data_IF_194336780770
#
_entry.id   IF_194336780770
#
_cell.length_a   1.000
_cell.length_b   1.000
_cell.length_c   1.000
_cell.angle_alpha   90.00
_cell.angle_beta   90.00
_cell.angle_gamma   90.00
#
_symmetry.space_group_name_H-M   'P 1'
#
loop_
_entity.id
_entity.type
_entity.pdbx_description
1 polymer ?
2 polymer ?
3 polymer ?
4 non-polymer ?
5 non-polymer ?
6 water ?
#
loop_
_entity_poly.entity_id
_entity_poly.type
_entity_poly.pdbx_seq_one_letter_code
_entity_poly.pdbx_strand_id
2 'polydeoxyribonucleotide' '(DA)(DT)(DG)(DG)(DG)(DT)(DC)(DC)(DT)' ?
3 'polydeoxyribonucleotide' '(DA)(DG)(DG)(DA)(DC)(DC)(DC)' ?
#
# COMPACT_ATOMS: atom_id res chain seq x y z
N UNK A 26 10.30 -9.72 -20.00
CA UNK A 26 11.79 -9.64 -20.16
C UNK A 26 12.23 -8.18 -20.13
N UNK A 27 12.09 -7.44 -21.23
CA UNK A 27 12.16 -5.98 -21.16
C UNK A 27 10.79 -5.35 -20.90
N UNK A 28 10.51 -5.02 -19.65
CA UNK A 28 9.17 -4.63 -19.28
C UNK A 28 8.97 -3.11 -19.14
N UNK A 29 7.72 -2.69 -19.16
CA UNK A 29 7.32 -1.32 -18.90
C UNK A 29 6.22 -1.41 -17.87
N UNK A 30 6.56 -1.00 -16.65
CA UNK A 30 5.74 -1.12 -15.48
C UNK A 30 5.39 0.30 -15.05
N UNK A 31 4.15 0.52 -14.64
CA UNK A 31 3.76 1.76 -14.01
C UNK A 31 3.33 1.50 -12.58
N UNK A 32 3.75 2.38 -11.67
CA UNK A 32 3.29 2.40 -10.28
C UNK A 32 2.46 3.66 -10.08
N UNK A 33 1.23 3.48 -9.58
CA UNK A 33 0.31 4.58 -9.35
C UNK A 33 0.13 4.73 -7.85
N UNK A 34 0.28 5.96 -7.38
CA UNK A 34 0.26 6.27 -5.96
C UNK A 34 -0.62 7.49 -5.70
N UNK A 35 -1.74 7.28 -5.03
CA UNK A 35 -2.70 8.40 -4.82
C UNK A 35 -2.13 9.42 -3.85
N UNK A 36 -2.37 10.68 -4.12
CA UNK A 36 -2.02 11.78 -3.23
C UNK A 36 -2.85 11.70 -1.92
N UNK A 37 -2.17 11.92 -0.80
CA UNK A 37 -2.77 11.94 0.55
C UNK A 37 -4.13 11.24 0.64
N UNK A 38 -4.13 9.97 0.32
CA UNK A 38 -5.34 9.23 -0.02
C UNK A 38 -6.56 9.48 0.90
N UNK A 39 -6.44 9.16 2.19
CA UNK A 39 -7.61 9.32 3.09
C UNK A 39 -8.12 10.76 3.08
N UNK A 40 -7.19 11.72 3.06
CA UNK A 40 -7.53 13.13 3.12
C UNK A 40 -8.24 13.55 1.84
N UNK A 41 -7.78 13.00 0.72
CA UNK A 41 -8.42 13.21 -0.57
C UNK A 41 -9.85 12.73 -0.52
N UNK A 42 -10.06 11.52 0.00
CA UNK A 42 -11.40 11.00 0.16
C UNK A 42 -12.28 11.91 1.06
N UNK A 43 -11.72 12.37 2.18
CA UNK A 43 -12.46 13.24 3.13
C UNK A 43 -12.80 14.59 2.52
N UNK A 44 -11.88 15.10 1.70
CA UNK A 44 -12.07 16.41 1.05
C UNK A 44 -13.14 16.38 -0.03
N UNK A 45 -13.21 15.26 -0.74
CA UNK A 45 -14.26 15.02 -1.71
C UNK A 45 -15.63 14.97 -1.02
N UNK A 46 -15.73 14.31 0.13
CA UNK A 46 -17.00 14.14 0.84
C UNK A 46 -17.48 15.46 1.44
N UNK A 47 -16.54 16.25 1.92
CA UNK A 47 -16.80 17.54 2.52
C UNK A 47 -15.90 18.63 1.93
N UNK A 48 -16.25 19.15 0.74
CA UNK A 48 -15.51 20.23 0.07
C UNK A 48 -15.37 21.51 0.91
N UNK A 49 -15.77 21.45 2.18
CA UNK A 49 -15.57 22.54 3.12
C UNK A 49 -14.18 22.45 3.75
N UNK A 50 -13.62 21.24 3.71
CA UNK A 50 -12.28 20.96 4.22
C UNK A 50 -11.22 21.09 3.14
N UNK A 51 -11.63 21.31 1.88
CA UNK A 51 -10.68 21.23 0.76
C UNK A 51 -9.68 22.40 0.70
N UNK A 52 -10.07 23.53 1.26
CA UNK A 52 -9.20 24.70 1.29
C UNK A 52 -8.52 24.87 2.65
N UNK A 53 -8.72 23.92 3.57
CA UNK A 53 -8.26 24.04 4.95
C UNK A 53 -7.27 22.95 5.33
N UNK A 54 -6.36 23.24 6.28
CA UNK A 54 -5.41 22.22 6.75
C UNK A 54 -6.16 21.04 7.36
N UNK A 55 -5.95 19.85 6.80
CA UNK A 55 -6.72 18.67 7.16
C UNK A 55 -5.88 17.48 7.60
N UNK A 56 -6.22 16.94 8.77
CA UNK A 56 -5.62 15.71 9.26
C UNK A 56 -6.66 14.64 9.43
N UNK A 57 -6.33 13.43 9.01
CA UNK A 57 -7.19 12.28 9.21
C UNK A 57 -6.67 11.52 10.43
N UNK A 58 -7.55 11.39 11.41
CA UNK A 58 -7.17 10.92 12.74
C UNK A 58 -7.64 9.50 13.05
N UNK A 59 -6.76 8.73 13.66
CA UNK A 59 -7.10 7.42 14.16
C UNK A 59 -6.57 7.33 15.57
N UNK A 60 -7.48 7.23 16.52
CA UNK A 60 -7.11 7.27 17.93
C UNK A 60 -6.29 8.53 18.19
N UNK A 61 -5.05 8.39 18.64
CA UNK A 61 -4.20 9.54 18.98
C UNK A 61 -3.31 9.96 17.81
N UNK A 62 -3.52 9.36 16.64
CA UNK A 62 -2.62 9.54 15.50
C UNK A 62 -3.20 10.32 14.34
N UNK A 63 -2.38 11.18 13.74
CA UNK A 63 -2.72 11.76 12.45
C UNK A 63 -2.06 10.86 11.40
N UNK A 64 -2.86 9.95 10.82
CA UNK A 64 -2.28 8.96 9.91
C UNK A 64 -1.86 9.55 8.57
N UNK A 65 -2.65 10.51 8.09
CA UNK A 65 -2.29 11.32 6.93
C UNK A 65 -2.94 12.69 7.02
N UNK A 66 -2.48 13.59 6.16
CA UNK A 66 -3.00 14.95 6.11
C UNK A 66 -2.85 15.46 4.68
N UNK A 67 -3.63 16.47 4.33
CA UNK A 67 -3.54 17.06 3.01
C UNK A 67 -2.25 17.87 2.84
N UNK A 68 -1.99 18.30 1.61
CA UNK A 68 -0.75 19.04 1.34
C UNK A 68 -0.71 20.43 1.94
N UNK A 69 -1.86 20.95 2.34
CA UNK A 69 -1.93 22.21 3.09
C UNK A 69 -1.37 22.07 4.52
N UNK A 70 -1.67 20.94 5.18
CA UNK A 70 -1.16 20.66 6.51
C UNK A 70 0.32 20.29 6.48
N UNK A 71 0.75 19.65 5.40
CA UNK A 71 2.15 19.27 5.22
C UNK A 71 3.07 20.48 5.15
N UNK A 72 2.55 21.57 4.57
CA UNK A 72 3.23 22.87 4.52
C UNK A 72 3.51 23.40 5.92
N UNK A 73 2.56 23.19 6.82
CA UNK A 73 2.60 23.73 8.18
C UNK A 73 3.35 22.84 9.18
N UNK A 74 4.01 21.78 8.68
CA UNK A 74 4.86 20.93 9.51
C UNK A 74 4.26 19.60 9.89
N UNK A 75 2.99 19.38 9.54
CA UNK A 75 2.31 18.13 9.85
C UNK A 75 2.90 17.01 8.97
N UNK A 76 3.30 15.91 9.62
CA UNK A 76 3.82 14.72 8.95
C UNK A 76 2.89 13.53 9.18
N UNK A 77 2.95 12.54 8.27
CA UNK A 77 2.13 11.34 8.38
C UNK A 77 2.53 10.58 9.63
N UNK A 78 1.54 10.00 10.29
CA UNK A 78 1.73 9.21 11.52
C UNK A 78 2.34 10.09 12.61
N UNK A 79 1.95 11.35 12.62
CA UNK A 79 2.34 12.29 13.66
C UNK A 79 1.31 12.27 14.78
N UNK A 80 1.80 12.45 16.01
CA UNK A 80 0.98 12.57 17.21
C UNK A 80 -0.04 13.71 17.11
N UNK A 81 -1.28 13.46 17.51
CA UNK A 81 -2.32 14.50 17.44
C UNK A 81 -1.93 15.75 18.25
N UNK A 82 -1.23 15.54 19.37
CA UNK A 82 -0.68 16.65 20.17
C UNK A 82 0.36 17.45 19.41
N UNK A 83 1.31 16.75 18.78
CA UNK A 83 2.38 17.37 18.00
C UNK A 83 1.86 18.11 16.77
N UNK A 84 0.81 17.57 16.15
CA UNK A 84 0.23 18.15 14.95
C UNK A 84 -0.53 19.46 15.22
N UNK A 85 -1.37 19.47 16.25
CA UNK A 85 -2.23 20.62 16.53
C UNK A 85 -1.47 21.72 17.28
N UNK A 86 -0.33 21.34 17.88
CA UNK A 86 0.61 22.31 18.42
C UNK A 86 1.38 22.93 17.24
N UNK A 87 1.77 22.08 16.28
CA UNK A 87 2.47 22.55 15.08
C UNK A 87 1.53 23.32 14.15
N UNK A 88 0.23 23.09 14.32
CA UNK A 88 -0.79 23.64 13.44
C UNK A 88 -2.14 23.73 14.18
N UNK A 89 -2.39 24.84 14.90
CA UNK A 89 -3.65 25.08 15.61
C UNK A 89 -4.88 25.16 14.70
N UNK A 90 -4.69 25.61 13.46
CA UNK A 90 -5.77 25.68 12.48
C UNK A 90 -6.19 24.30 11.94
N UNK A 91 -5.42 23.27 12.28
CA UNK A 91 -5.59 21.92 11.73
C UNK A 91 -6.97 21.32 12.02
N UNK A 92 -7.77 21.11 10.96
CA UNK A 92 -9.04 20.40 11.08
C UNK A 92 -8.78 18.90 11.12
N UNK A 93 -9.44 18.19 12.03
CA UNK A 93 -9.29 16.75 12.12
C UNK A 93 -10.62 16.05 11.83
N UNK A 94 -10.56 15.03 10.98
CA UNK A 94 -11.68 14.14 10.74
C UNK A 94 -11.27 12.73 11.16
N UNK A 95 -12.23 11.93 11.61
CA UNK A 95 -11.92 10.61 12.08
C UNK A 95 -11.90 9.57 10.95
N UNK A 96 -10.76 8.90 10.81
CA UNK A 96 -10.62 7.90 9.76
C UNK A 96 -10.41 6.49 10.24
N UNK A 97 -11.00 6.16 11.39
CA UNK A 97 -10.88 4.82 11.96
C UNK A 97 -11.67 3.77 11.17
N UNK A 98 -12.85 4.17 10.68
CA UNK A 98 -13.71 3.35 9.85
C UNK A 98 -13.22 3.44 8.41
N UNK A 99 -12.62 2.36 7.94
CA UNK A 99 -11.96 2.38 6.63
C UNK A 99 -12.92 2.21 5.44
N UNK A 100 -14.21 2.01 5.72
CA UNK A 100 -15.20 1.64 4.66
C UNK A 100 -15.06 2.42 3.35
N UNK A 101 -15.13 3.75 3.45
CA UNK A 101 -15.14 4.60 2.29
C UNK A 101 -13.80 4.62 1.56
N UNK A 102 -12.70 4.58 2.30
CA UNK A 102 -11.37 4.51 1.66
C UNK A 102 -11.23 3.18 0.92
N UNK A 103 -11.72 2.11 1.51
CA UNK A 103 -11.66 0.78 0.90
C UNK A 103 -12.48 0.73 -0.40
N UNK A 104 -13.70 1.25 -0.36
CA UNK A 104 -14.52 1.42 -1.56
C UNK A 104 -13.87 2.24 -2.69
N UNK A 105 -13.35 3.42 -2.36
CA UNK A 105 -12.62 4.20 -3.35
C UNK A 105 -11.38 3.45 -3.86
N UNK A 106 -10.72 2.74 -2.97
CA UNK A 106 -9.53 1.98 -3.33
C UNK A 106 -9.81 1.00 -4.47
N UNK A 107 -10.91 0.25 -4.35
CA UNK A 107 -11.31 -0.71 -5.37
C UNK A 107 -11.79 -0.06 -6.67
N UNK A 108 -12.46 1.09 -6.59
CA UNK A 108 -12.82 1.84 -7.80
C UNK A 108 -11.58 2.22 -8.63
N UNK A 109 -10.49 2.58 -7.96
CA UNK A 109 -9.23 2.92 -8.64
C UNK A 109 -8.63 1.64 -9.26
N UNK A 110 -8.53 0.56 -8.51
CA UNK A 110 -8.03 -0.63 -9.16
C UNK A 110 -8.88 -1.16 -10.30
N UNK A 111 -10.21 -1.09 -10.17
CA UNK A 111 -11.09 -1.49 -11.26
C UNK A 111 -10.88 -0.64 -12.51
N UNK A 112 -10.72 0.67 -12.34
CA UNK A 112 -10.49 1.58 -13.45
C UNK A 112 -9.20 1.19 -14.19
N UNK A 113 -8.13 0.94 -13.43
CA UNK A 113 -6.84 0.57 -14.00
C UNK A 113 -6.87 -0.78 -14.72
N UNK A 114 -7.66 -1.72 -14.22
CA UNK A 114 -7.82 -3.04 -14.86
C UNK A 114 -8.48 -2.98 -16.24
N UNK A 115 -9.18 -1.88 -16.55
CA UNK A 115 -9.72 -1.63 -17.88
C UNK A 115 -8.62 -1.34 -18.90
N UNK A 116 -7.51 -0.77 -18.42
CA UNK A 116 -6.34 -0.53 -19.24
C UNK A 116 -5.60 -1.84 -19.55
N UNK A 117 -5.25 -2.58 -18.49
CA UNK A 117 -4.66 -3.90 -18.61
C UNK A 117 -5.16 -4.69 -17.42
N UNK A 118 -5.62 -5.95 -17.65
CA UNK A 118 -6.30 -6.71 -16.58
C UNK A 118 -5.41 -7.15 -15.39
N UNK A 119 -4.09 -7.08 -15.55
CA UNK A 119 -3.15 -7.56 -14.53
C UNK A 119 -2.66 -6.37 -13.72
N UNK A 120 -3.41 -6.08 -12.66
CA UNK A 120 -3.16 -4.95 -11.77
C UNK A 120 -2.93 -5.54 -10.37
N UNK A 121 -1.82 -5.16 -9.78
CA UNK A 121 -1.40 -5.59 -8.46
C UNK A 121 -1.61 -4.45 -7.46
N UNK A 122 -2.39 -4.71 -6.41
CA UNK A 122 -2.56 -3.71 -5.36
C UNK A 122 -1.44 -3.77 -4.34
N UNK A 123 -1.06 -2.62 -3.83
CA UNK A 123 -0.19 -2.56 -2.66
C UNK A 123 -0.82 -1.59 -1.64
N UNK A 124 -1.47 -2.14 -0.62
CA UNK A 124 -2.27 -1.32 0.29
C UNK A 124 -3.47 -0.73 -0.44
N UNK A 125 -4.06 0.31 0.16
CA UNK A 125 -5.30 0.86 -0.37
C UNK A 125 -5.05 1.91 -1.44
N UNK A 126 -3.84 2.44 -1.55
CA UNK A 126 -3.67 3.57 -2.45
C UNK A 126 -2.59 3.40 -3.54
N UNK A 127 -2.04 2.20 -3.69
CA UNK A 127 -1.01 1.98 -4.72
C UNK A 127 -1.37 0.80 -5.61
N UNK A 128 -1.07 0.95 -6.91
CA UNK A 128 -1.23 -0.14 -7.88
C UNK A 128 -0.07 -0.20 -8.85
N UNK A 129 0.35 -1.41 -9.19
CA UNK A 129 1.24 -1.66 -10.32
C UNK A 129 0.42 -2.24 -11.47
N UNK A 130 0.79 -1.86 -12.70
CA UNK A 130 0.24 -2.38 -13.94
C UNK A 130 1.44 -2.66 -14.86
N UNK A 131 1.48 -3.86 -15.44
CA UNK A 131 2.44 -4.19 -16.48
C UNK A 131 1.86 -3.70 -17.84
N UNK A 132 2.50 -2.65 -18.36
CA UNK A 132 2.05 -1.95 -19.55
C UNK A 132 2.67 -2.50 -20.83
N UNK A 133 3.52 -3.50 -20.71
CA UNK A 133 4.40 -3.87 -21.80
C UNK A 133 3.67 -4.37 -23.06
N UNK A 134 2.64 -5.19 -22.87
CA UNK A 134 1.77 -5.59 -24.00
C UNK A 134 1.01 -4.41 -24.59
N UNK A 135 0.52 -3.52 -23.74
CA UNK A 135 -0.15 -2.32 -24.24
C UNK A 135 0.82 -1.40 -25.05
N UNK A 136 2.04 -1.24 -24.54
CA UNK A 136 3.07 -0.44 -25.23
C UNK A 136 3.38 -1.02 -26.61
N UNK A 137 3.61 -2.33 -26.68
CA UNK A 137 3.87 -3.02 -27.93
C UNK A 137 2.72 -2.97 -28.94
N UNK A 138 1.47 -3.01 -28.46
CA UNK A 138 0.33 -2.87 -29.36
C UNK A 138 0.24 -1.46 -29.93
N UNK A 139 0.53 -0.49 -29.08
CA UNK A 139 0.54 0.90 -29.52
C UNK A 139 1.69 1.14 -30.52
N UNK A 140 2.85 0.55 -30.25
CA UNK A 140 3.99 0.67 -31.17
C UNK A 140 3.75 0.05 -32.55
N UNK A 141 3.18 -1.15 -32.59
CA UNK A 141 2.79 -1.82 -33.83
C UNK A 141 1.97 -0.92 -34.75
N UNK A 142 1.18 -0.03 -34.15
CA UNK A 142 0.22 0.81 -34.89
C UNK A 142 0.79 2.12 -35.44
N UNK A 143 1.97 2.53 -34.97
CA UNK A 143 2.67 3.73 -35.46
C UNK A 143 3.47 3.45 -36.73
N UNK A 144 3.59 4.47 -37.58
CA UNK A 144 4.42 4.39 -38.79
C UNK A 144 5.86 4.85 -38.51
N UNK A 145 6.69 4.82 -39.54
CA UNK A 145 8.09 5.26 -39.43
C UNK A 145 8.17 6.69 -38.91
N UNK A 146 7.64 7.62 -39.69
CA UNK A 146 7.58 9.04 -39.35
C UNK A 146 6.90 9.32 -38.02
N UNK A 147 5.97 8.44 -37.65
CA UNK A 147 5.22 8.57 -36.38
C UNK A 147 6.02 8.28 -35.12
N UNK A 148 7.22 7.72 -35.28
CA UNK A 148 8.12 7.48 -34.15
C UNK A 148 8.88 8.74 -33.73
N UNK A 149 8.83 9.75 -34.60
CA UNK A 149 9.78 10.88 -34.61
C UNK A 149 9.76 12.07 -33.61
N UNK A 150 8.66 12.54 -32.98
CA UNK A 150 7.21 12.24 -33.03
C UNK A 150 6.69 11.79 -31.65
N UNK A 151 7.17 10.65 -31.16
CA UNK A 151 6.82 10.18 -29.80
C UNK A 151 7.40 11.15 -28.76
N UNK A 152 6.58 11.49 -27.78
CA UNK A 152 6.91 12.48 -26.77
C UNK A 152 6.63 11.97 -25.36
N UNK A 153 7.38 12.44 -24.36
CA UNK A 153 7.05 12.14 -22.98
C UNK A 153 5.84 12.89 -22.49
N UNK A 154 5.17 12.27 -21.53
CA UNK A 154 4.21 12.97 -20.74
C UNK A 154 4.76 12.99 -19.30
N UNK A 155 4.90 14.19 -18.73
CA UNK A 155 5.44 14.36 -17.39
C UNK A 155 6.95 14.47 -17.37
N UNK A 156 7.52 14.22 -16.19
CA UNK A 156 8.94 14.41 -15.97
C UNK A 156 9.77 13.21 -16.45
N UNK A 157 10.97 13.49 -16.91
CA UNK A 157 11.98 12.45 -17.13
C UNK A 157 12.92 12.49 -15.95
N UNK A 158 13.13 11.36 -15.28
CA UNK A 158 13.98 11.34 -14.10
C UNK A 158 15.40 11.86 -14.43
N UNK A 159 15.95 12.68 -13.52
CA UNK A 159 17.29 13.22 -13.63
C UNK A 159 17.43 14.07 -14.88
N UNK A 160 16.30 14.51 -15.44
CA UNK A 160 16.34 15.35 -16.62
C UNK A 160 17.17 14.72 -17.75
N UNK A 161 17.14 13.40 -17.86
CA UNK A 161 17.95 12.70 -18.84
C UNK A 161 17.45 12.97 -20.25
N UNK A 162 18.39 13.12 -21.17
CA UNK A 162 18.07 13.29 -22.59
C UNK A 162 17.43 12.07 -23.20
N UNK A 163 16.38 12.27 -23.97
CA UNK A 163 15.71 11.17 -24.66
C UNK A 163 16.45 10.89 -25.97
N UNK A 164 16.63 9.61 -26.30
CA UNK A 164 17.14 9.20 -27.59
C UNK A 164 16.02 8.42 -28.24
N UNK A 165 15.38 9.03 -29.23
CA UNK A 165 14.23 8.42 -29.93
C UNK A 165 14.62 7.25 -30.83
N UNK A 166 15.92 7.05 -31.01
CA UNK A 166 16.39 5.91 -31.75
C UNK A 166 16.62 4.70 -30.84
N UNK A 167 16.50 4.91 -29.54
CA UNK A 167 16.64 3.86 -28.53
C UNK A 167 15.25 3.25 -28.24
N UNK A 168 15.02 2.02 -28.69
CA UNK A 168 13.69 1.39 -28.59
C UNK A 168 13.18 1.30 -27.15
N UNK A 169 14.11 1.20 -26.20
CA UNK A 169 13.77 1.20 -24.77
C UNK A 169 13.25 2.55 -24.31
N UNK A 170 13.92 3.62 -24.73
CA UNK A 170 13.42 4.98 -24.51
C UNK A 170 12.03 5.14 -25.13
N UNK A 171 11.86 4.69 -26.37
CA UNK A 171 10.53 4.79 -27.04
C UNK A 171 9.42 4.08 -26.26
N UNK A 172 9.70 2.87 -25.78
CA UNK A 172 8.68 2.08 -25.09
C UNK A 172 8.30 2.70 -23.74
N UNK A 173 9.29 3.21 -23.03
CA UNK A 173 9.11 3.94 -21.79
C UNK A 173 8.35 5.26 -21.94
N UNK A 174 8.57 5.95 -23.05
CA UNK A 174 7.81 7.15 -23.35
C UNK A 174 6.34 6.84 -23.62
N UNK A 175 6.08 5.76 -24.35
CA UNK A 175 4.68 5.31 -24.57
C UNK A 175 4.06 4.90 -23.24
N UNK A 176 4.86 4.27 -22.39
CA UNK A 176 4.45 3.97 -21.02
C UNK A 176 3.99 5.22 -20.30
N UNK A 177 4.75 6.32 -20.41
CA UNK A 177 4.41 7.60 -19.75
C UNK A 177 3.10 8.18 -20.27
N UNK A 178 2.84 8.04 -21.57
CA UNK A 178 1.58 8.48 -22.15
C UNK A 178 0.41 7.65 -21.61
N UNK A 179 0.59 6.35 -21.47
CA UNK A 179 -0.47 5.52 -20.91
C UNK A 179 -0.68 5.92 -19.46
N UNK A 180 0.43 6.14 -18.72
CA UNK A 180 0.32 6.58 -17.32
C UNK A 180 -0.47 7.87 -17.16
N UNK A 181 -0.26 8.82 -18.07
CA UNK A 181 -1.00 10.09 -18.05
C UNK A 181 -2.49 9.88 -18.35
N UNK A 182 -2.79 8.97 -19.28
CA UNK A 182 -4.20 8.61 -19.58
C UNK A 182 -4.87 7.97 -18.37
N UNK A 183 -4.13 7.12 -17.67
CA UNK A 183 -4.60 6.54 -16.42
C UNK A 183 -4.90 7.60 -15.38
N UNK A 184 -3.97 8.54 -15.19
CA UNK A 184 -4.19 9.58 -14.18
C UNK A 184 -5.32 10.52 -14.54
N UNK A 185 -5.49 10.77 -15.83
CA UNK A 185 -6.58 11.63 -16.33
C UNK A 185 -7.96 10.96 -16.17
N UNK A 186 -8.03 9.65 -16.42
CA UNK A 186 -9.25 8.87 -16.19
C UNK A 186 -9.59 8.81 -14.70
N UNK A 187 -8.61 8.53 -13.84
CA UNK A 187 -8.83 8.57 -12.40
C UNK A 187 -9.39 9.92 -11.99
N UNK A 188 -8.86 11.00 -12.56
CA UNK A 188 -9.35 12.31 -12.23
C UNK A 188 -10.76 12.53 -12.79
N UNK A 189 -10.93 12.26 -14.08
CA UNK A 189 -12.21 12.53 -14.74
C UNK A 189 -13.37 11.66 -14.21
N UNK A 190 -13.07 10.41 -13.86
CA UNK A 190 -14.14 9.45 -13.51
C UNK A 190 -14.32 9.29 -12.02
N UNK A 191 -13.24 9.52 -11.28
CA UNK A 191 -13.23 9.30 -9.83
C UNK A 191 -12.97 10.55 -8.97
N UNK A 192 -12.45 11.63 -9.57
CA UNK A 192 -12.14 12.85 -8.79
C UNK A 192 -10.82 12.81 -8.03
N UNK A 193 -10.03 11.78 -8.32
CA UNK A 193 -8.79 11.50 -7.58
C UNK A 193 -7.57 11.88 -8.34
N UNK A 194 -6.63 12.43 -7.60
CA UNK A 194 -5.30 12.87 -8.04
C UNK A 194 -4.24 11.86 -7.52
N UNK A 195 -3.15 11.67 -8.28
CA UNK A 195 -2.11 10.76 -7.84
C UNK A 195 -0.84 10.91 -8.63
N UNK A 196 0.22 10.24 -8.18
CA UNK A 196 1.49 10.20 -8.93
C UNK A 196 1.67 8.87 -9.64
N UNK A 197 2.43 8.88 -10.73
CA UNK A 197 2.81 7.66 -11.40
C UNK A 197 4.31 7.66 -11.69
N UNK A 198 4.91 6.49 -11.65
CA UNK A 198 6.30 6.29 -12.08
C UNK A 198 6.29 5.18 -13.08
N UNK A 199 6.98 5.39 -14.20
CA UNK A 199 7.12 4.38 -15.21
C UNK A 199 8.60 3.95 -15.27
N UNK A 200 8.83 2.64 -15.17
CA UNK A 200 10.19 2.06 -15.26
C UNK A 200 10.14 0.62 -15.76
N UNK A 201 11.32 0.01 -15.82
CA UNK A 201 11.51 -1.34 -16.34
C UNK A 201 11.17 -2.43 -15.32
N UNK A 202 11.00 -2.06 -14.06
CA UNK A 202 10.52 -3.03 -13.08
C UNK A 202 9.72 -2.36 -11.94
N UNK A 203 9.12 -3.18 -11.08
CA UNK A 203 8.32 -2.68 -9.94
C UNK A 203 9.05 -1.81 -8.94
N UNK A 204 10.23 -2.26 -8.53
CA UNK A 204 11.10 -1.51 -7.63
C UNK A 204 11.30 -0.09 -8.12
N UNK A 205 11.75 0.02 -9.36
CA UNK A 205 12.16 1.28 -9.94
C UNK A 205 10.94 2.18 -10.24
N UNK A 206 9.85 1.57 -10.68
CA UNK A 206 8.59 2.29 -10.91
C UNK A 206 8.10 2.90 -9.60
N UNK A 207 8.18 2.12 -8.53
CA UNK A 207 7.77 2.60 -7.24
C UNK A 207 8.70 3.68 -6.69
N UNK A 208 10.02 3.49 -6.82
CA UNK A 208 10.96 4.52 -6.38
C UNK A 208 10.80 5.80 -7.20
N UNK A 209 10.50 5.70 -8.49
CA UNK A 209 10.49 6.91 -9.33
C UNK A 209 9.16 7.66 -9.23
N UNK A 210 8.08 6.97 -8.85
CA UNK A 210 6.74 7.57 -8.84
C UNK A 210 6.70 8.72 -7.85
N UNK A 211 7.55 8.62 -6.82
CA UNK A 211 7.61 9.64 -5.78
C UNK A 211 8.56 10.81 -6.01
N UNK A 212 9.24 10.86 -7.14
CA UNK A 212 10.26 11.93 -7.30
C UNK A 212 9.60 13.31 -7.39
N UNK A 213 8.48 13.39 -8.12
CA UNK A 213 7.72 14.65 -8.19
C UNK A 213 6.31 14.43 -7.64
N UNK A 214 6.00 15.08 -6.52
CA UNK A 214 4.69 15.02 -5.83
C UNK A 214 4.25 16.44 -5.48
N UNK A 215 2.93 16.69 -5.31
CA UNK A 215 1.82 15.76 -5.60
C UNK A 215 1.42 15.81 -7.06
N UNK A 216 0.60 14.86 -7.50
CA UNK A 216 -0.12 14.96 -8.77
C UNK A 216 0.79 15.19 -9.97
N UNK A 217 1.85 14.41 -10.05
CA UNK A 217 2.83 14.48 -11.13
C UNK A 217 3.31 13.10 -11.49
N UNK A 218 3.99 12.96 -12.61
CA UNK A 218 4.49 11.63 -12.94
C UNK A 218 5.90 11.74 -13.47
N UNK A 219 6.64 10.64 -13.33
CA UNK A 219 8.03 10.60 -13.78
C UNK A 219 8.42 9.28 -14.43
N UNK A 220 9.27 9.37 -15.45
CA UNK A 220 9.68 8.19 -16.17
C UNK A 220 11.19 8.03 -15.98
N UNK A 221 11.59 6.79 -15.73
CA UNK A 221 12.99 6.47 -15.53
C UNK A 221 13.52 5.81 -16.80
N UNK A 222 14.49 6.46 -17.44
CA UNK A 222 15.27 5.84 -18.51
C UNK A 222 16.45 5.03 -17.93
N UNK A 223 16.85 3.93 -18.62
CA UNK A 223 17.80 2.96 -18.06
C UNK A 223 19.10 3.59 -17.55
N UNK A 224 19.62 4.59 -18.25
CA UNK A 224 20.92 5.20 -17.90
C UNK A 224 20.94 5.92 -16.57
N UNK A 225 19.77 6.29 -16.08
CA UNK A 225 19.65 7.03 -14.82
C UNK A 225 19.27 6.14 -13.66
N UNK A 226 19.27 4.84 -13.86
CA UNK A 226 18.87 3.90 -12.82
C UNK A 226 19.80 3.92 -11.58
N UNK A 227 21.11 3.93 -11.81
CA UNK A 227 22.06 4.03 -10.72
C UNK A 227 21.89 5.36 -9.96
N UNK A 228 21.63 6.43 -10.68
CA UNK A 228 21.38 7.69 -10.05
C UNK A 228 20.16 7.62 -9.09
N UNK A 229 19.05 7.01 -9.52
CA UNK A 229 17.88 6.85 -8.66
C UNK A 229 18.17 6.06 -7.37
N UNK A 230 18.77 4.89 -7.52
CA UNK A 230 19.04 4.06 -6.36
C UNK A 230 20.07 4.66 -5.38
N UNK A 231 21.07 5.37 -5.90
CA UNK A 231 22.03 6.05 -5.04
C UNK A 231 21.56 7.37 -4.48
N UNK A 232 20.41 7.87 -4.97
CA UNK A 232 19.77 9.05 -4.42
C UNK A 232 19.12 8.75 -3.06
N UNK A 233 18.91 7.47 -2.74
CA UNK A 233 18.31 7.11 -1.44
C UNK A 233 19.35 7.32 -0.35
N UNK A 234 18.91 7.76 0.83
CA UNK A 234 19.82 8.00 1.94
C UNK A 234 19.77 6.99 3.04
N UNK A 235 18.69 6.21 3.06
CA UNK A 235 18.47 5.17 4.08
C UNK A 235 18.15 3.85 3.38
N UNK A 236 18.79 2.79 3.85
CA UNK A 236 18.65 1.48 3.27
C UNK A 236 17.18 1.01 3.39
N UNK A 237 16.50 1.46 4.45
CA UNK A 237 15.09 1.15 4.66
C UNK A 237 14.17 1.77 3.60
N UNK A 238 14.67 2.74 2.84
CA UNK A 238 13.88 3.35 1.76
C UNK A 238 13.66 2.38 0.58
N UNK A 239 14.43 1.31 0.53
CA UNK A 239 14.18 0.25 -0.42
C UNK A 239 12.95 -0.59 0.00
N UNK A 240 11.93 -0.62 -0.88
CA UNK A 240 10.73 -1.44 -0.72
C UNK A 240 11.17 -2.89 -0.61
N UNK A 241 10.93 -3.50 0.52
CA UNK A 241 11.32 -4.88 0.72
C UNK A 241 12.34 -4.98 1.83
N UNK A 242 12.92 -3.85 2.18
CA UNK A 242 13.80 -3.77 3.34
C UNK A 242 13.04 -3.00 4.41
N UNK A 243 12.63 -3.73 5.44
CA UNK A 243 11.83 -3.15 6.48
C UNK A 243 12.59 -2.92 7.76
N UNK A 244 11.83 -2.64 8.81
CA UNK A 244 12.35 -2.29 10.12
C UNK A 244 13.36 -3.31 10.66
N UNK A 245 13.02 -4.60 10.63
CA UNK A 245 13.91 -5.59 11.23
C UNK A 245 15.16 -5.82 10.38
N UNK A 246 15.00 -5.91 9.06
CA UNK A 246 16.12 -6.11 8.14
C UNK A 246 17.10 -4.91 8.18
N UNK A 247 16.57 -3.70 8.18
CA UNK A 247 17.38 -2.49 8.28
C UNK A 247 18.21 -2.46 9.56
N UNK A 248 17.57 -2.74 10.70
CA UNK A 248 18.25 -2.84 11.99
C UNK A 248 19.35 -3.90 11.97
N UNK A 249 19.05 -5.06 11.37
CA UNK A 249 20.05 -6.08 11.17
C UNK A 249 21.25 -5.56 10.37
N UNK A 250 20.93 -4.92 9.24
CA UNK A 250 21.95 -4.36 8.36
C UNK A 250 22.80 -3.31 9.07
N UNK A 251 22.16 -2.45 9.86
CA UNK A 251 22.86 -1.43 10.66
C UNK A 251 23.90 -2.04 11.62
N UNK A 252 23.51 -3.15 12.26
CA UNK A 252 24.38 -3.89 13.16
C UNK A 252 25.61 -4.41 12.42
N UNK A 253 25.47 -4.65 11.12
CA UNK A 253 26.55 -5.18 10.30
C UNK A 253 27.42 -4.09 9.68
N UNK A 254 27.07 -2.83 9.96
CA UNK A 254 27.80 -1.69 9.42
C UNK A 254 27.38 -1.29 8.02
N UNK A 255 26.20 -1.75 7.59
CA UNK A 255 25.66 -1.46 6.27
C UNK A 255 24.65 -0.32 6.35
N UNK A 256 25.00 0.84 5.79
CA UNK A 256 24.19 2.04 5.96
C UNK A 256 23.66 2.67 4.68
N UNK A 257 24.46 2.63 3.64
CA UNK A 257 24.04 3.17 2.36
C UNK A 257 23.67 2.03 1.44
N UNK A 258 23.01 2.38 0.34
CA UNK A 258 22.77 1.43 -0.75
C UNK A 258 24.09 0.81 -1.27
N UNK A 259 25.14 1.62 -1.43
CA UNK A 259 26.43 1.10 -1.89
C UNK A 259 27.07 0.11 -0.93
N UNK A 260 26.99 0.34 0.39
CA UNK A 260 27.44 -0.64 1.42
C UNK A 260 26.77 -2.01 1.19
N UNK A 261 25.45 -2.00 1.01
CA UNK A 261 24.73 -3.25 0.72
C UNK A 261 25.11 -3.86 -0.64
N UNK A 262 25.24 -3.05 -1.69
CA UNK A 262 25.76 -3.53 -2.97
C UNK A 262 27.08 -4.28 -2.81
N UNK A 263 28.02 -3.70 -2.07
CA UNK A 263 29.38 -4.19 -1.96
C UNK A 263 29.66 -5.13 -0.78
N UNK A 264 28.69 -5.38 0.09
CA UNK A 264 28.91 -6.25 1.25
C UNK A 264 29.03 -7.73 0.81
N UNK A 265 29.88 -8.49 1.50
CA UNK A 265 30.09 -9.92 1.22
C UNK A 265 28.77 -10.71 1.18
N UNK A 266 28.45 -11.30 0.01
CA UNK A 266 27.21 -12.09 -0.08
C UNK A 266 27.17 -13.20 0.96
N UNK A 267 28.32 -13.81 1.24
CA UNK A 267 28.41 -14.91 2.18
C UNK A 267 28.04 -14.51 3.61
N UNK A 268 28.58 -13.40 4.10
CA UNK A 268 28.30 -12.95 5.46
C UNK A 268 26.84 -12.52 5.56
N UNK A 269 26.34 -11.93 4.48
CA UNK A 269 24.94 -11.53 4.40
C UNK A 269 24.00 -12.75 4.44
N UNK A 270 24.30 -13.77 3.63
CA UNK A 270 23.52 -15.01 3.62
C UNK A 270 23.47 -15.63 5.00
N UNK A 271 24.63 -15.74 5.65
CA UNK A 271 24.71 -16.30 6.99
C UNK A 271 23.85 -15.54 7.99
N UNK A 272 23.81 -14.21 7.86
CA UNK A 272 23.16 -13.36 8.84
C UNK A 272 21.65 -13.31 8.66
N UNK A 273 21.20 -13.39 7.41
CA UNK A 273 19.81 -13.10 7.07
C UNK A 273 19.15 -14.25 6.33
N UNK A 274 19.95 -15.23 5.95
CA UNK A 274 19.46 -16.38 5.20
C UNK A 274 19.61 -16.16 3.70
N UNK A 275 19.81 -17.27 2.99
CA UNK A 275 19.91 -17.29 1.54
C UNK A 275 18.87 -16.35 0.89
N UNK A 276 17.60 -16.49 1.29
CA UNK A 276 16.50 -15.81 0.58
C UNK A 276 16.48 -14.30 0.74
N UNK A 277 16.60 -13.83 1.98
CA UNK A 277 16.52 -12.40 2.29
C UNK A 277 17.74 -11.72 1.70
N UNK A 278 18.91 -12.31 1.95
CA UNK A 278 20.19 -11.76 1.52
C UNK A 278 20.31 -11.55 0.00
N UNK A 279 19.98 -12.61 -0.76
CA UNK A 279 20.02 -12.59 -2.20
C UNK A 279 18.98 -11.64 -2.81
N UNK A 280 17.79 -11.58 -2.21
CA UNK A 280 16.74 -10.69 -2.73
C UNK A 280 17.11 -9.22 -2.50
N UNK A 281 17.44 -8.86 -1.28
CA UNK A 281 17.70 -7.44 -0.96
C UNK A 281 18.97 -6.90 -1.60
N UNK A 282 19.99 -7.76 -1.73
CA UNK A 282 21.22 -7.34 -2.37
C UNK A 282 20.96 -7.07 -3.83
N UNK A 283 20.14 -7.93 -4.45
CA UNK A 283 19.64 -7.70 -5.82
C UNK A 283 18.91 -6.37 -5.93
N UNK A 284 17.96 -6.17 -5.01
CA UNK A 284 17.25 -4.89 -4.87
C UNK A 284 18.16 -3.68 -4.73
N UNK A 285 19.30 -3.85 -4.03
CA UNK A 285 20.27 -2.73 -3.88
C UNK A 285 20.91 -2.32 -5.20
N UNK A 286 20.90 -3.20 -6.19
CA UNK A 286 21.36 -2.84 -7.53
C UNK A 286 20.24 -2.32 -8.46
N UNK A 287 19.02 -2.17 -7.93
CA UNK A 287 17.89 -1.80 -8.77
C UNK A 287 17.27 -2.94 -9.59
N UNK A 288 17.66 -4.17 -9.27
CA UNK A 288 17.24 -5.36 -9.99
C UNK A 288 16.09 -5.99 -9.27
N UNK A 289 15.03 -6.28 -10.01
CA UNK A 289 13.80 -6.84 -9.46
C UNK A 289 13.02 -7.50 -10.60
N UNK A 290 13.01 -8.83 -10.61
CA UNK A 290 12.36 -9.57 -11.66
C UNK A 290 10.95 -10.07 -11.29
N UNK A 291 10.42 -9.62 -10.15
CA UNK A 291 9.08 -10.06 -9.73
C UNK A 291 8.03 -9.57 -10.70
N UNK A 292 7.13 -10.47 -11.09
CA UNK A 292 6.05 -10.12 -12.00
C UNK A 292 5.00 -9.26 -11.31
N UNK A 293 4.28 -8.48 -12.11
CA UNK A 293 3.09 -7.82 -11.62
C UNK A 293 2.05 -8.94 -11.54
N UNK A 294 1.51 -9.16 -10.35
CA UNK A 294 0.52 -10.24 -10.06
C UNK A 294 -0.88 -9.65 -10.02
N UNK A 295 -1.88 -10.34 -10.56
CA UNK A 295 -3.25 -9.87 -10.46
C UNK A 295 -3.76 -10.05 -9.03
N UNK A 296 -4.02 -8.96 -8.32
CA UNK A 296 -4.52 -9.06 -6.95
C UNK A 296 -5.90 -9.72 -6.89
N UNK A 297 -6.81 -9.25 -7.75
CA UNK A 297 -8.16 -9.80 -7.83
C UNK A 297 -8.90 -9.41 -6.55
N UNK A 298 -9.92 -10.21 -6.18
CA UNK A 298 -10.63 -9.92 -4.92
C UNK A 298 -9.76 -10.28 -3.72
N UNK A 299 -10.02 -9.65 -2.56
CA UNK A 299 -9.16 -9.84 -1.38
C UNK A 299 -9.10 -11.31 -0.85
N UNK A 300 -8.02 -11.65 -0.16
CA UNK A 300 -7.83 -12.96 0.49
C UNK A 300 -8.52 -13.00 1.83
N UNK A 301 -8.68 -11.83 2.44
CA UNK A 301 -9.27 -11.70 3.76
C UNK A 301 -9.93 -10.34 3.99
N UNK A 302 -10.85 -10.32 4.94
CA UNK A 302 -11.55 -9.14 5.45
C UNK A 302 -11.25 -9.13 6.92
N UNK A 303 -10.79 -8.02 7.48
CA UNK A 303 -10.72 -7.94 8.92
C UNK A 303 -11.19 -6.59 9.48
N UNK A 304 -11.51 -6.59 10.77
CA UNK A 304 -11.89 -5.37 11.50
C UNK A 304 -11.07 -5.37 12.78
N UNK A 305 -10.47 -4.22 13.10
CA UNK A 305 -9.68 -4.03 14.32
C UNK A 305 -10.18 -2.87 15.19
N UNK A 306 -9.98 -3.02 16.49
CA UNK A 306 -10.05 -1.88 17.41
C UNK A 306 -8.92 -1.95 18.43
N UNK A 307 -8.29 -0.81 18.67
CA UNK A 307 -7.28 -0.69 19.70
C UNK A 307 -7.77 0.21 20.85
N UNK A 308 -7.27 -0.05 22.04
CA UNK A 308 -7.72 0.62 23.26
C UNK A 308 -6.61 0.66 24.31
N UNK A 309 -6.72 1.61 25.24
CA UNK A 309 -5.82 1.70 26.39
C UNK A 309 -5.79 0.40 27.20
N UNK A 310 -6.97 -0.14 27.49
CA UNK A 310 -7.07 -1.32 28.37
C UNK A 310 -8.36 -2.11 28.14
N UNK A 311 -8.20 -3.42 28.02
CA UNK A 311 -9.29 -4.36 28.16
C UNK A 311 -8.85 -5.46 29.14
N UNK A 312 -9.61 -5.61 30.22
CA UNK A 312 -9.27 -6.49 31.33
C UNK A 312 -10.44 -7.35 31.79
N UNK A 313 -11.58 -7.21 31.10
CA UNK A 313 -12.80 -7.96 31.42
C UNK A 313 -13.25 -8.76 30.21
N UNK A 314 -13.54 -10.05 30.43
CA UNK A 314 -14.00 -10.93 29.35
C UNK A 314 -15.37 -10.50 28.80
N UNK A 315 -16.18 -9.90 29.68
CA UNK A 315 -17.51 -9.41 29.34
C UNK A 315 -17.40 -8.26 28.35
N UNK A 316 -16.41 -7.40 28.57
CA UNK A 316 -16.19 -6.26 27.69
C UNK A 316 -15.57 -6.72 26.36
N UNK A 317 -14.63 -7.67 26.45
CA UNK A 317 -14.01 -8.31 25.29
C UNK A 317 -15.04 -8.93 24.36
N UNK A 318 -16.03 -9.64 24.93
CA UNK A 318 -17.13 -10.21 24.16
C UNK A 318 -17.90 -9.12 23.41
N UNK A 319 -18.21 -8.02 24.11
CA UNK A 319 -18.91 -6.87 23.51
C UNK A 319 -18.12 -6.27 22.37
N UNK A 320 -16.83 -6.08 22.61
CA UNK A 320 -15.89 -5.63 21.60
C UNK A 320 -15.91 -6.53 20.36
N UNK A 321 -15.82 -7.84 20.59
CA UNK A 321 -15.75 -8.84 19.52
C UNK A 321 -17.07 -8.88 18.73
N UNK A 322 -18.17 -8.62 19.44
CA UNK A 322 -19.49 -8.55 18.81
C UNK A 322 -19.65 -7.39 17.85
N UNK A 323 -19.01 -6.25 18.14
CA UNK A 323 -19.10 -5.09 17.26
C UNK A 323 -18.27 -5.34 16.01
N UNK A 324 -17.09 -5.93 16.20
CA UNK A 324 -16.19 -6.23 15.08
C UNK A 324 -16.89 -7.22 14.14
N UNK A 325 -17.55 -8.21 14.74
CA UNK A 325 -18.33 -9.19 13.98
C UNK A 325 -19.39 -8.56 13.11
N UNK A 326 -20.20 -7.67 13.71
CA UNK A 326 -21.33 -7.10 13.00
C UNK A 326 -20.88 -6.30 11.78
N UNK A 327 -19.78 -5.55 11.89
CA UNK A 327 -19.21 -4.87 10.73
C UNK A 327 -18.71 -5.87 9.69
N UNK A 328 -18.03 -6.91 10.15
CA UNK A 328 -17.49 -7.91 9.24
C UNK A 328 -18.61 -8.58 8.46
N UNK A 329 -19.69 -8.90 9.15
CA UNK A 329 -20.85 -9.57 8.55
C UNK A 329 -21.51 -8.71 7.50
N UNK A 330 -21.56 -7.39 7.75
CA UNK A 330 -22.01 -6.42 6.76
C UNK A 330 -21.19 -6.42 5.46
N UNK A 331 -19.89 -6.67 5.58
CA UNK A 331 -18.99 -6.78 4.43
C UNK A 331 -19.04 -8.16 3.77
N UNK A 332 -19.51 -9.15 4.53
CA UNK A 332 -19.24 -10.59 4.29
C UNK A 332 -19.20 -11.21 2.86
N UNK A 333 -20.21 -11.08 1.98
CA UNK A 333 -21.55 -10.47 2.13
C UNK A 333 -21.90 -9.70 0.89
N UNK A 334 -21.42 -8.45 0.83
CA UNK A 334 -21.66 -7.56 -0.29
C UNK A 334 -20.75 -7.88 -1.48
N UNK A 335 -19.63 -8.55 -1.19
CA UNK A 335 -18.81 -9.13 -2.26
C UNK A 335 -19.44 -10.43 -2.74
N UNK A 336 -20.26 -11.03 -1.87
CA UNK A 336 -21.05 -12.21 -2.23
C UNK A 336 -20.48 -13.52 -1.72
N UNK A 337 -19.15 -13.63 -1.77
CA UNK A 337 -18.44 -14.86 -1.39
C UNK A 337 -18.14 -14.92 0.10
N UNK A 338 -18.00 -16.14 0.62
CA UNK A 338 -18.01 -16.42 2.06
C UNK A 338 -16.66 -16.94 2.58
N UNK A 339 -16.31 -16.56 3.82
CA UNK A 339 -15.08 -17.05 4.48
C UNK A 339 -15.24 -18.46 5.03
N UNK A 340 -14.17 -19.25 4.93
CA UNK A 340 -14.17 -20.59 5.49
C UNK A 340 -13.37 -20.70 6.78
N UNK A 341 -12.67 -19.63 7.17
CA UNK A 341 -12.02 -19.65 8.49
C UNK A 341 -12.12 -18.32 9.21
N UNK A 342 -12.18 -18.40 10.53
CA UNK A 342 -12.22 -17.22 11.39
C UNK A 342 -10.97 -17.23 12.29
N UNK A 343 -10.38 -16.06 12.44
CA UNK A 343 -9.21 -15.85 13.30
C UNK A 343 -9.46 -14.70 14.26
N UNK A 344 -8.98 -14.84 15.50
CA UNK A 344 -9.01 -13.76 16.45
C UNK A 344 -7.59 -13.41 16.86
N UNK A 345 -7.27 -12.12 16.79
CA UNK A 345 -5.93 -11.60 17.10
C UNK A 345 -6.03 -10.72 18.35
N UNK A 346 -5.16 -10.94 19.31
CA UNK A 346 -5.02 -10.03 20.47
C UNK A 346 -3.65 -9.33 20.46
N UNK A 347 -3.54 -8.27 21.26
CA UNK A 347 -2.26 -7.70 21.64
C UNK A 347 -2.30 -7.37 23.14
N UNK A 348 -1.35 -7.92 23.89
CA UNK A 348 -1.33 -7.79 25.35
C UNK A 348 -0.39 -6.66 25.75
N UNK A 349 -0.35 -6.37 27.06
CA UNK A 349 0.64 -5.47 27.68
C UNK A 349 0.09 -4.77 28.92
N UNK A 356 5.10 -9.43 19.64
CA UNK A 356 3.96 -8.67 19.16
C UNK A 356 2.66 -9.39 19.46
N UNK A 357 1.89 -9.65 18.42
CA UNK A 357 0.54 -10.17 18.57
C UNK A 357 0.44 -11.68 18.74
N UNK A 358 -0.71 -12.13 19.24
CA UNK A 358 -1.03 -13.54 19.26
C UNK A 358 -2.37 -13.78 18.57
N UNK A 359 -2.52 -14.96 17.96
CA UNK A 359 -3.78 -15.32 17.32
C UNK A 359 -4.18 -16.80 17.45
N UNK A 360 -5.46 -17.04 17.22
CA UNK A 360 -6.03 -18.37 17.17
C UNK A 360 -7.02 -18.38 16.04
N UNK A 361 -6.98 -19.41 15.23
CA UNK A 361 -7.98 -19.56 14.18
C UNK A 361 -8.58 -20.97 14.22
N UNK A 362 -9.64 -21.15 13.44
CA UNK A 362 -10.36 -22.41 13.26
C UNK A 362 -11.30 -22.27 12.07
N UNK A 363 -11.71 -23.40 11.47
CA UNK A 363 -12.71 -23.26 10.41
C UNK A 363 -14.09 -22.78 10.93
N UNK A 364 -14.85 -22.13 10.06
CA UNK A 364 -16.24 -21.79 10.30
C UNK A 364 -17.09 -22.98 9.83
N UNK A 365 -17.97 -23.51 10.71
CA UNK A 365 -18.84 -24.64 10.31
C UNK A 365 -19.67 -24.33 9.07
N UNK A 366 -19.85 -25.33 8.20
CA UNK A 366 -20.48 -25.11 6.90
C UNK A 366 -21.92 -24.60 6.97
N UNK A 367 -22.65 -25.00 8.02
CA UNK A 367 -24.03 -24.52 8.23
C UNK A 367 -24.06 -23.05 8.67
N UNK A 368 -22.95 -22.59 9.24
CA UNK A 368 -22.77 -21.16 9.51
C UNK A 368 -22.45 -20.45 8.20
N UNK A 369 -21.54 -21.04 7.42
CA UNK A 369 -21.00 -20.43 6.19
C UNK A 369 -22.05 -19.99 5.18
N UNK A 370 -23.06 -20.82 4.95
CA UNK A 370 -24.13 -20.50 4.00
C UNK A 370 -24.91 -19.23 4.38
N UNK A 371 -24.34 -18.07 4.06
CA UNK A 371 -24.90 -16.76 4.41
C UNK A 371 -24.45 -15.68 3.40
N UNK A 378 -30.02 -15.69 11.79
CA UNK A 378 -29.16 -15.31 12.91
C UNK A 378 -27.84 -16.08 12.87
N UNK A 379 -26.78 -15.40 12.46
CA UNK A 379 -25.45 -16.02 12.38
C UNK A 379 -24.61 -15.64 13.66
N UNK A 380 -24.92 -14.43 14.17
CA UNK A 380 -24.12 -13.79 15.23
C UNK A 380 -23.90 -14.65 16.46
N UNK A 381 -24.96 -15.31 16.92
CA UNK A 381 -24.95 -16.00 18.24
C UNK A 381 -24.03 -17.36 18.15
N UNK A 382 -24.14 -18.13 17.05
CA UNK A 382 -23.13 -19.18 16.85
C UNK A 382 -21.73 -18.68 16.53
N UNK A 383 -21.54 -17.48 15.96
CA UNK A 383 -20.25 -16.99 15.64
C UNK A 383 -19.41 -16.50 16.84
N UNK A 384 -20.05 -15.76 17.79
CA UNK A 384 -19.39 -15.21 19.00
C UNK A 384 -18.83 -16.27 19.97
N UNK A 385 -19.56 -17.37 20.14
CA UNK A 385 -19.10 -18.48 20.99
C UNK A 385 -17.84 -19.11 20.44
N UNK A 386 -17.78 -19.26 19.11
CA UNK A 386 -16.56 -19.67 18.42
C UNK A 386 -15.41 -18.74 18.84
N UNK A 387 -15.62 -17.43 18.68
CA UNK A 387 -14.58 -16.44 18.95
C UNK A 387 -14.16 -16.35 20.41
N UNK A 388 -15.12 -16.57 21.33
CA UNK A 388 -14.85 -16.58 22.77
C UNK A 388 -14.06 -17.81 23.21
N UNK A 389 -14.42 -18.98 22.68
CA UNK A 389 -13.58 -20.16 22.81
C UNK A 389 -12.14 -19.90 22.31
N UNK A 390 -12.00 -19.20 21.18
CA UNK A 390 -10.67 -18.82 20.69
C UNK A 390 -9.98 -17.86 21.65
N UNK A 391 -10.74 -16.87 22.13
CA UNK A 391 -10.28 -15.89 23.12
C UNK A 391 -9.74 -16.58 24.37
N UNK A 392 -10.52 -17.51 24.94
CA UNK A 392 -10.17 -18.16 26.20
C UNK A 392 -8.98 -19.13 26.07
N UNK A 393 -8.71 -19.61 24.86
CA UNK A 393 -7.53 -20.44 24.62
C UNK A 393 -6.24 -19.64 24.77
N UNK A 394 -6.28 -18.38 24.35
CA UNK A 394 -5.15 -17.47 24.41
C UNK A 394 -5.06 -16.75 25.74
N UNK A 395 -6.22 -16.45 26.31
CA UNK A 395 -6.31 -15.61 27.50
C UNK A 395 -6.90 -16.43 28.63
N UNK A 396 -6.10 -16.66 29.65
CA UNK A 396 -6.57 -17.26 30.89
C UNK A 396 -7.39 -16.18 31.60
N UNK A 397 -8.71 -16.34 31.56
CA UNK A 397 -9.63 -15.30 32.01
C UNK A 397 -9.89 -15.31 33.52
N UNK A 398 -9.47 -16.39 34.19
CA UNK A 398 -9.48 -16.44 35.65
C UNK A 398 -8.28 -15.70 36.24
N UNK A 399 -7.27 -15.47 35.40
CA UNK A 399 -6.09 -14.70 35.75
C UNK A 399 -6.17 -13.29 35.14
N UNK A 400 -5.85 -12.24 35.92
CA UNK A 400 -5.84 -10.86 35.42
C UNK A 400 -5.11 -10.72 34.08
N UNK A 401 -5.75 -10.07 33.11
CA UNK A 401 -5.14 -9.79 31.80
C UNK A 401 -5.28 -8.33 31.39
N UNK A 402 -4.52 -7.93 30.38
CA UNK A 402 -4.51 -6.54 29.90
C UNK A 402 -4.28 -6.49 28.39
N UNK A 403 -5.37 -6.39 27.64
CA UNK A 403 -5.33 -6.31 26.17
C UNK A 403 -5.44 -4.87 25.66
N UNK A 404 -4.78 -4.62 24.54
CA UNK A 404 -4.71 -3.31 23.94
C UNK A 404 -5.17 -3.34 22.48
N UNK A 405 -5.56 -4.54 22.00
CA UNK A 405 -6.02 -4.72 20.63
C UNK A 405 -6.88 -5.97 20.49
N UNK A 406 -7.97 -5.82 19.73
CA UNK A 406 -8.81 -6.93 19.30
C UNK A 406 -9.08 -6.84 17.81
N UNK A 407 -8.94 -7.99 17.14
CA UNK A 407 -9.08 -8.08 15.70
C UNK A 407 -9.75 -9.40 15.31
N UNK A 408 -10.76 -9.32 14.46
CA UNK A 408 -11.41 -10.50 13.92
C UNK A 408 -11.12 -10.53 12.42
N UNK A 409 -10.70 -11.68 11.93
CA UNK A 409 -10.43 -11.85 10.51
C UNK A 409 -11.31 -12.97 9.94
N UNK A 410 -12.00 -12.64 8.85
CA UNK A 410 -12.57 -13.65 7.96
C UNK A 410 -11.56 -13.90 6.86
N UNK A 411 -11.07 -15.14 6.77
CA UNK A 411 -10.17 -15.47 5.69
C UNK A 411 -10.52 -16.77 5.00
N UNK A 412 -9.66 -17.20 4.06
CA UNK A 412 -9.83 -18.43 3.30
C UNK A 412 -11.19 -18.43 2.62
N UNK A 413 -11.37 -17.45 1.73
CA UNK A 413 -12.63 -17.22 1.01
C UNK A 413 -12.66 -18.11 -0.20
N UNK A 414 -13.83 -18.68 -0.47
CA UNK A 414 -13.94 -19.69 -1.51
C UNK A 414 -15.11 -19.45 -2.45
#
# INVERSE_FOLDING_TARGET
MELADVGAAASSQGVHDQVLPTPNASSRVIVHVDLDCFYAQVEMISNPELKDKPLGVQQKYLVVTCNYEARKLGVKKLMNVRDAKEKCPQLVLVNGEDLTRYREMSYKVTELLEEFSPVVERLGFDENFVDLTEMVEKRLQQLQSDELSAVTVSGHVYNNQSINLLDVLHIRLLVGSQIAAEMREAMYNQLGLTGCAGVASNKLLAKLVSGVFKPNQQTVLLPESCQHLIHSLNHIKEIPGIGYKTAKCLEALGINSVRDLQTFSPKILEKELGISVAQRIQKLSFGEDNSPVILSGPPQSFSEEDSFKKCSSEVEAKNKIEELLASLLNRVCQDGRKPHTVRLIIRRYSSEKHYGRESRQCPIPSHVIQKLGTGNYDVMTPMVDILMKLFRNMVNVKMPFHLTLLSVCFCNLKALNTAK
#
